data_IF_601944462779
#
_entry.id   IF_601944462779
#
_cell.length_a   1.000
_cell.length_b   1.000
_cell.length_c   1.000
_cell.angle_alpha   90.00
_cell.angle_beta   90.00
_cell.angle_gamma   90.00
#
_symmetry.space_group_name_H-M   'P 1'
#
loop_
_entity.id
_entity.type
_entity.pdbx_description
1 polymer ?
#
# COMPACT_ATOMS: atom_id res chain seq x y z
N UNK A 1 -0.65 8.78 24.46
CA UNK A 1 -1.21 7.58 23.95
C UNK A 1 -1.73 7.53 22.08
N UNK A 2 -0.85 6.69 21.32
CA UNK A 2 -1.04 7.14 20.23
C UNK A 2 -2.07 6.44 19.39
N UNK A 3 -2.43 6.90 18.45
CA UNK A 3 -3.71 6.31 18.29
C UNK A 3 -3.62 4.53 17.62
N UNK A 4 -2.40 4.26 17.24
CA UNK A 4 -1.78 3.05 17.62
C UNK A 4 -2.61 1.81 18.35
N UNK A 5 -1.46 2.59 19.58
CA UNK A 5 -1.91 2.03 21.01
C UNK A 5 -3.25 2.04 21.38
N UNK A 6 -4.21 2.52 21.07
CA UNK A 6 -5.78 2.36 21.04
C UNK A 6 -6.17 1.19 20.51
N UNK A 7 -5.97 1.71 19.03
CA UNK A 7 -6.42 0.43 17.80
C UNK A 7 -5.97 -0.40 18.64
N UNK A 8 -4.26 -0.82 19.02
CA UNK A 8 -3.66 -2.03 19.80
C UNK A 8 -5.04 -2.92 21.08
N UNK A 9 -5.07 -1.89 21.74
CA UNK A 9 -5.82 -2.43 23.05
C UNK A 9 -7.59 -2.63 22.49
N UNK A 10 -8.03 -2.40 21.83
CA UNK A 10 -8.59 -2.49 21.33
C UNK A 10 -9.33 -4.27 20.04
N UNK A 11 -8.25 -4.45 19.89
CA UNK A 11 -7.88 -5.39 18.56
C UNK A 11 -7.70 -6.58 19.82
N UNK A 12 -6.82 -6.18 21.02
CA UNK A 12 -6.46 -7.12 21.87
C UNK A 12 -7.81 -7.67 22.84
N UNK A 13 -8.73 -7.10 23.13
CA UNK A 13 -9.95 -7.09 23.50
C UNK A 13 -11.07 -8.29 22.90
N UNK A 14 -10.25 -8.94 21.30
CA UNK A 14 -11.25 -9.82 20.54
C UNK A 14 -10.97 -11.06 20.90
N UNK A 15 -12.15 -11.74 21.26
CA UNK A 15 -12.26 -12.64 21.58
C UNK A 15 -11.67 -13.88 20.61
N UNK A 16 -11.37 -13.83 19.27
CA UNK A 16 -11.24 -14.41 18.31
C UNK A 16 -10.32 -14.03 17.42
N UNK A 17 -9.15 -14.10 17.87
CA UNK A 17 -7.82 -13.41 16.68
C UNK A 17 -7.60 -13.90 15.22
N UNK A 18 -7.55 -12.81 14.75
CA UNK A 18 -7.77 -13.19 13.12
C UNK A 18 -6.57 -13.73 12.78
N UNK A 19 -6.68 -14.84 11.73
CA UNK A 19 -5.58 -15.66 11.41
C UNK A 19 -5.10 -15.32 9.74
N UNK A 20 -5.86 -14.17 9.36
CA UNK A 20 -5.46 -13.86 7.76
C UNK A 20 -5.66 -12.12 8.23
N UNK A 21 -4.61 -11.43 6.78
CA UNK A 21 -4.58 -10.23 6.55
C UNK A 21 -4.77 -9.63 5.63
N UNK A 22 -5.72 -8.96 5.02
CA UNK A 22 -5.96 -7.84 3.57
C UNK A 22 -5.44 -6.57 3.94
N UNK A 23 -4.47 -6.14 3.16
CA UNK A 23 -3.61 -5.39 3.92
C UNK A 23 -3.66 -4.26 2.09
N UNK A 24 -4.25 -3.06 2.12
CA UNK A 24 -3.93 -2.38 1.16
C UNK A 24 -2.87 -1.53 1.20
N UNK A 25 -2.17 -0.91 0.35
CA UNK A 25 -1.29 0.16 -0.15
C UNK A 25 -1.73 1.19 -0.94
N UNK A 26 -1.76 2.40 -1.10
CA UNK A 26 -2.19 3.47 -1.89
C UNK A 26 -0.38 3.44 -2.77
N UNK A 27 -0.87 4.10 -4.20
CA UNK A 27 0.57 4.14 -4.58
C UNK A 27 1.26 4.95 -3.82
N UNK A 28 2.84 4.61 -3.70
CA UNK A 28 3.43 5.46 -3.29
C UNK A 28 4.00 6.61 -3.59
N UNK A 29 3.83 7.96 -3.53
CA UNK A 29 4.79 9.06 -4.01
C UNK A 29 5.94 8.90 -3.88
N UNK A 30 6.69 8.73 -5.05
CA UNK A 30 8.33 8.24 -5.29
C UNK A 30 9.02 9.41 -4.50
N UNK A 31 9.53 9.20 -3.44
CA UNK A 31 10.72 10.49 -2.58
C UNK A 31 11.53 11.53 -3.56
N UNK A 32 11.11 12.41 -3.55
CA UNK A 32 12.09 13.29 -4.24
C UNK A 32 12.56 14.09 -2.79
N UNK A 33 13.42 13.36 -2.26
CA UNK A 33 14.65 13.99 -1.61
C UNK A 33 15.75 14.95 -1.89
N UNK A 34 15.06 15.67 -2.98
CA UNK A 34 15.38 16.95 -3.27
C UNK A 34 15.66 18.55 -2.42
N UNK A 35 15.07 18.59 -1.52
CA UNK A 35 14.40 19.96 -0.77
C UNK A 35 15.73 20.02 0.72
N UNK A 36 16.10 19.05 1.44
CA UNK A 36 16.98 19.30 2.41
C UNK A 36 18.33 19.01 2.33
N UNK A 37 19.01 19.33 0.97
CA UNK A 37 20.23 19.25 1.17
C UNK A 37 21.02 20.34 0.56
N UNK A 38 20.14 21.48 -0.16
CA UNK A 38 20.64 22.72 -0.48
C UNK A 38 20.99 23.86 0.89
N UNK A 39 20.66 23.61 1.54
CA UNK A 39 20.54 24.84 2.83
C UNK A 39 22.18 24.43 3.67
N UNK A 40 22.79 23.79 2.74
CA UNK A 40 24.11 24.21 3.27
C UNK A 40 25.23 24.69 2.87
N UNK A 41 25.27 25.68 2.24
CA UNK A 41 26.25 26.44 1.47
C UNK A 41 26.62 27.09 2.02
N UNK A 42 25.58 28.13 2.88
CA UNK A 42 26.28 29.26 3.26
C UNK A 42 26.60 29.51 4.75
N UNK A 43 28.02 29.38 4.97
CA UNK A 43 28.77 29.12 6.12
C UNK A 43 28.40 30.20 7.00
N UNK A 44 27.49 29.85 7.74
CA UNK A 44 27.14 30.69 9.45
C UNK A 44 26.64 29.89 10.49
N UNK A 45 27.43 29.54 11.01
CA UNK A 45 27.70 29.02 12.56
C UNK A 45 25.32 28.76 13.24
N UNK A 46 25.40 28.59 12.63
CA UNK A 46 23.23 28.07 13.53
C UNK A 46 24.07 27.08 14.21
N UNK A 47 23.63 26.87 15.13
CA UNK A 47 23.49 26.24 16.37
C UNK A 47 22.29 25.22 15.18
N UNK A 48 22.28 23.96 15.08
CA UNK A 48 21.97 23.32 14.57
C UNK A 48 20.97 22.40 15.29
N UNK A 49 19.86 23.31 15.24
CA UNK A 49 18.59 21.98 16.54
C UNK A 49 18.46 20.97 15.80
N UNK A 50 19.11 19.49 16.21
CA UNK A 50 18.40 18.21 15.76
C UNK A 50 17.19 18.39 15.15
N UNK A 51 17.03 17.92 13.81
CA UNK A 51 15.49 18.21 13.57
C UNK A 51 14.76 17.12 14.22
N UNK A 52 13.19 17.40 14.33
CA UNK A 52 12.58 16.82 15.08
C UNK A 52 11.86 15.81 14.18
N UNK A 53 12.48 14.70 14.09
CA UNK A 53 11.95 13.80 13.24
C UNK A 53 10.53 13.32 13.52
N UNK A 54 9.60 13.56 13.25
CA UNK A 54 8.11 13.49 13.38
C UNK A 54 7.92 12.19 12.83
N UNK A 55 6.85 11.19 12.78
CA UNK A 55 6.03 10.12 12.02
C UNK A 55 6.06 10.66 10.69
N UNK A 56 5.78 11.71 10.41
CA UNK A 56 5.60 12.10 8.91
C UNK A 56 6.93 12.60 8.15
N UNK A 57 7.55 12.51 8.77
CA UNK A 57 8.72 12.47 7.83
C UNK A 57 9.40 10.84 7.36
N UNK A 58 8.83 9.54 7.87
CA UNK A 58 9.34 8.49 7.61
C UNK A 58 8.31 7.86 6.67
N UNK A 59 9.24 7.55 5.42
CA UNK A 59 9.17 7.41 4.25
C UNK A 59 7.52 6.17 4.53
N UNK A 60 6.81 6.28 3.50
CA UNK A 60 5.24 5.45 3.55
C UNK A 60 5.64 3.85 3.57
N UNK A 61 6.42 3.42 2.39
CA UNK A 61 6.71 2.26 2.36
C UNK A 61 7.71 1.91 4.01
N UNK A 62 8.27 2.42 4.67
CA UNK A 62 8.79 1.90 5.90
C UNK A 62 7.68 2.08 7.26
N UNK A 63 6.91 2.96 6.93
CA UNK A 63 5.50 2.76 7.95
C UNK A 63 4.71 1.81 7.72
N UNK A 64 4.69 1.33 6.34
CA UNK A 64 3.71 0.12 6.31
C UNK A 64 4.54 -1.10 6.39
N UNK A 65 6.38 -1.05 6.84
CA UNK A 65 6.68 -2.07 6.95
C UNK A 65 6.55 -2.44 8.81
N UNK A 66 6.77 -1.47 9.17
CA UNK A 66 6.73 -1.31 10.90
C UNK A 66 5.09 -1.59 11.40
N UNK A 67 3.92 -1.21 10.86
CA UNK A 67 3.02 -1.71 10.74
C UNK A 67 2.38 -2.92 10.74
N UNK A 68 2.91 -3.44 9.62
CA UNK A 68 2.61 -5.15 9.17
C UNK A 68 3.27 -5.49 10.26
N UNK A 69 4.62 -5.47 10.85
CA UNK A 69 5.62 -5.92 11.67
C UNK A 69 5.50 -6.36 13.31
N UNK A 70 4.37 -4.94 13.38
CA UNK A 70 3.92 -4.79 14.72
C UNK A 70 2.12 -5.46 14.66
N UNK A 71 1.71 -5.67 13.87
CA UNK A 71 0.51 -6.78 13.38
C UNK A 71 0.85 -7.86 13.66
N UNK A 72 2.05 -7.95 12.74
CA UNK A 72 2.28 -9.37 13.08
C UNK A 72 3.18 -10.14 14.50
N UNK A 73 3.17 -9.05 15.09
CA UNK A 73 3.19 -9.20 16.91
C UNK A 73 2.38 -9.38 16.78
N UNK A 74 1.03 -8.99 17.34
CA UNK A 74 -0.29 -8.80 17.85
C UNK A 74 -1.10 -10.42 17.44
N UNK A 75 -0.87 -10.91 16.06
CA UNK A 75 -1.92 -11.79 15.70
C UNK A 75 -0.79 -12.65 14.56
N UNK A 76 -0.97 -14.31 14.82
CA UNK A 76 0.10 -15.30 14.17
C UNK A 76 -1.19 -15.58 12.94
N UNK A 77 -0.67 -14.77 12.15
CA UNK A 77 -1.60 -14.85 10.70
C UNK A 77 -0.90 -16.00 10.33
N UNK A 78 -1.56 -16.48 9.10
CA UNK A 78 -1.15 -17.68 8.42
C UNK A 78 -0.89 -17.56 6.79
N UNK A 79 -1.90 -16.44 6.52
CA UNK A 79 -2.14 -15.75 4.80
C UNK A 79 -2.02 -14.29 5.25
N UNK A 80 -1.56 -13.83 3.86
CA UNK A 80 -1.49 -12.04 3.55
C UNK A 80 -1.73 -11.57 2.62
N UNK A 81 -2.48 -10.89 2.26
CA UNK A 81 -2.66 -10.45 0.75
C UNK A 81 -2.93 -9.23 0.91
N UNK A 82 -1.64 -8.73 -0.48
CA UNK A 82 -1.51 -7.08 -0.72
C UNK A 82 -1.88 -6.67 -1.63
N UNK A 83 -2.77 -5.91 -1.69
CA UNK A 83 -3.24 -5.12 -2.63
C UNK A 83 -2.60 -3.60 -2.94
N UNK A 84 -2.58 -3.24 -4.25
CA UNK A 84 -1.58 -2.35 -4.72
C UNK A 84 -2.71 -1.69 -5.41
N UNK A 85 -3.45 -0.26 -5.00
CA UNK A 85 -4.57 0.35 -5.20
C UNK A 85 -4.21 1.97 -6.31
N UNK A 86 -5.18 1.90 -6.99
CA UNK A 86 -5.31 2.66 -8.02
C UNK A 86 -4.26 2.12 -9.13
N UNK A 87 -4.58 1.15 -9.22
CA UNK A 87 -3.94 0.59 -10.56
C UNK A 87 -4.21 0.89 -11.98
N UNK A 88 -5.41 1.04 -12.00
CA UNK A 88 -5.81 2.13 -13.54
C UNK A 88 -4.47 3.11 -13.16
N UNK A 89 -4.00 3.78 -12.48
CA UNK A 89 -2.79 4.62 -13.20
C UNK A 89 -1.31 4.17 -13.41
N UNK A 90 -1.56 3.05 -13.38
CA UNK A 90 -0.13 2.22 -13.80
C UNK A 90 -0.31 1.97 -15.29
N UNK A 91 0.84 2.75 -16.02
CA UNK A 91 0.55 2.29 -17.69
C UNK A 91 1.71 1.18 -17.91
N UNK A 92 1.98 -0.23 -17.14
CA UNK A 92 2.68 -0.99 -16.65
C UNK A 92 1.95 -2.26 -17.22
N UNK A 93 2.83 -3.00 -17.97
CA UNK A 93 2.39 -4.28 -18.23
C UNK A 93 2.93 -5.21 -17.17
N UNK A 94 3.37 -4.92 -15.90
CA UNK A 94 4.29 -4.83 -15.24
C UNK A 94 3.84 -5.56 -13.96
N UNK A 95 4.19 -6.60 -13.63
CA UNK A 95 3.17 -8.09 -12.26
C UNK A 95 3.08 -7.30 -11.24
N UNK A 96 1.85 -7.13 -10.40
CA UNK A 96 2.09 -6.54 -8.74
C UNK A 96 3.45 -6.57 -8.20
N UNK A 97 3.99 -7.84 -7.97
CA UNK A 97 5.22 -8.37 -7.38
C UNK A 97 6.48 -7.51 -7.83
N UNK A 98 6.41 -7.27 -9.06
CA UNK A 98 7.82 -6.53 -9.68
C UNK A 98 7.61 -4.88 -9.66
N UNK A 99 6.28 -4.66 -9.55
CA UNK A 99 5.82 -2.94 -9.33
C UNK A 99 6.08 -2.82 -7.51
N UNK A 100 5.77 -4.03 -7.42
CA UNK A 100 6.40 -3.60 -5.32
C UNK A 100 7.75 -3.22 -5.08
N UNK A 101 8.25 -4.37 -5.86
CA UNK A 101 9.87 -4.63 -5.88
C UNK A 101 10.12 -3.27 -6.09
N UNK A 102 9.91 -2.70 -7.09
CA UNK A 102 10.75 -1.21 -8.14
C UNK A 102 10.45 -0.11 -7.03
N UNK A 103 9.32 0.31 -6.76
CA UNK A 103 8.61 1.47 -5.66
C UNK A 103 9.10 0.51 -4.56
N UNK A 104 8.84 0.05 -3.62
CA UNK A 104 8.88 -0.67 -1.95
C UNK A 104 9.75 -1.33 -1.83
N UNK A 105 11.25 -1.44 -2.28
CA UNK A 105 12.02 -2.61 -1.89
C UNK A 105 12.22 -2.95 -1.00
N UNK A 106 12.11 -1.70 0.22
CA UNK A 106 12.37 -2.25 1.66
C UNK A 106 10.85 -3.87 2.14
N UNK A 107 9.86 -2.86 1.78
CA UNK A 107 8.49 -3.60 1.76
C UNK A 107 8.41 -4.68 1.46
N UNK A 108 9.00 -5.02 -0.03
CA UNK A 108 8.80 -6.27 -1.34
C UNK A 108 9.88 -6.85 -0.28
N UNK A 109 10.76 -6.90 0.40
CA UNK A 109 12.05 -7.47 0.93
C UNK A 109 11.63 -7.84 2.50
N UNK A 110 10.44 -7.24 3.10
CA UNK A 110 10.04 -7.67 4.25
C UNK A 110 8.85 -8.81 4.09
N UNK A 111 8.14 -8.23 2.94
CA UNK A 111 6.72 -9.41 2.47
C UNK A 111 7.72 -11.01 2.25
N UNK A 112 8.59 -10.73 1.34
CA UNK A 112 9.27 -12.02 1.14
C UNK A 112 10.49 -13.14 2.10
N UNK A 113 10.57 -12.34 3.09
CA UNK A 113 11.32 -12.74 4.05
C UNK A 113 10.39 -13.46 4.59
N UNK A 114 9.35 -12.70 5.18
CA UNK A 114 8.25 -13.20 6.50
C UNK A 114 6.89 -13.87 5.81
N UNK A 115 6.84 -13.72 4.36
CA UNK A 115 5.53 -14.43 3.71
C UNK A 115 6.02 -14.42 2.47
N UNK A 116 6.25 -15.29 2.04
CA UNK A 116 6.87 -15.72 0.75
C UNK A 116 6.05 -16.39 0.16
N UNK A 117 4.32 -16.69 0.96
CA UNK A 117 3.36 -17.20 -0.08
C UNK A 117 2.51 -15.57 -0.12
N UNK A 118 2.97 -14.87 -0.13
CA UNK A 118 1.64 -13.59 -0.31
C UNK A 118 1.28 -13.19 -1.27
N UNK A 119 -0.21 -13.50 -1.33
CA UNK A 119 -0.85 -12.68 -2.54
C UNK A 119 -0.91 -10.95 -2.55
N UNK A 120 0.32 -10.90 -3.67
CA UNK A 120 0.36 -9.43 -3.95
C UNK A 120 -0.34 -9.53 -4.99
N UNK A 121 -1.65 -8.37 -5.58
CA UNK A 121 -2.54 -8.13 -6.47
C UNK A 121 -2.71 -6.39 -6.89
N UNK A 122 -2.70 -6.18 -7.89
CA UNK A 122 -2.81 -4.61 -8.30
C UNK A 122 -4.54 -4.53 -8.18
N UNK A 123 -5.22 -3.35 -7.53
CA UNK A 123 -6.74 -2.68 -7.68
C UNK A 123 -7.14 -1.73 -8.44
N UNK A 124 -8.14 -1.76 -8.98
CA UNK A 124 -8.39 -0.19 -9.44
C UNK A 124 -10.00 -0.31 -9.22
N UNK A 125 -10.38 0.44 -8.11
CA UNK A 125 -11.82 0.11 -7.81
C UNK A 125 -12.59 0.78 -9.42
N UNK A 126 -12.30 2.04 -10.30
CA UNK A 126 -12.99 2.19 -11.09
C UNK A 126 -13.09 1.82 -12.06
N UNK A 127 -11.75 1.62 -12.31
CA UNK A 127 -11.62 0.43 -13.81
C UNK A 127 -10.94 1.56 -15.05
N UNK A 128 -10.89 3.02 -14.84
CA UNK A 128 -9.88 3.55 -15.39
C UNK A 128 -10.03 4.45 -14.72
N UNK A 129 -8.53 6.26 -15.00
CA UNK A 129 -8.31 6.79 -14.57
C UNK A 129 -9.39 7.69 -14.49
N UNK A 130 -9.47 8.55 -13.16
CA UNK A 130 -10.36 9.64 -13.16
C UNK A 130 -9.99 10.68 -12.95
N UNK A 131 -10.26 11.78 -14.13
CA UNK A 131 -10.30 13.18 -14.10
C UNK A 131 -11.15 14.29 -13.54
N UNK A 132 -11.01 15.02 -12.21
CA UNK A 132 -11.49 15.30 -11.68
C UNK A 132 -12.36 16.33 -12.73
N UNK A 133 -12.04 16.91 -13.56
CA UNK A 133 -12.78 17.74 -15.46
C UNK A 133 -14.30 16.76 -16.00
N UNK A 134 -14.16 15.37 -15.72
CA UNK A 134 -14.92 14.79 -15.87
C UNK A 134 -16.60 14.96 -15.54
N UNK A 135 -17.48 15.31 -16.48
CA UNK A 135 -18.76 15.22 -16.07
C UNK A 135 -19.11 14.17 -15.70
N UNK A 136 -20.33 14.07 -15.39
CA UNK A 136 -21.79 13.15 -14.83
C UNK A 136 -21.31 11.86 -16.16
N UNK A 137 -21.75 12.71 -17.27
CA UNK A 137 -22.57 11.93 -18.72
C UNK A 137 -21.17 10.89 -18.73
N UNK A 138 -20.12 11.53 -18.92
CA UNK A 138 -18.64 10.89 -19.37
C UNK A 138 -18.45 9.46 -18.58
N UNK A 139 -18.48 10.15 -17.04
CA UNK A 139 -18.06 8.60 -15.88
C UNK A 139 -19.53 7.77 -16.29
N UNK A 140 -20.65 8.11 -16.64
CA UNK A 140 -21.86 7.06 -16.83
C UNK A 140 -21.68 6.25 -18.27
N UNK A 141 -21.42 6.80 -19.25
CA UNK A 141 -21.00 6.26 -20.44
C UNK A 141 -19.71 5.51 -20.39
N UNK A 142 -18.42 5.54 -19.29
CA UNK A 142 -17.43 4.82 -19.19
C UNK A 142 -18.05 3.85 -18.30
N UNK A 143 -18.67 3.52 -17.47
CA UNK A 143 -19.67 2.64 -16.96
C UNK A 143 -20.34 1.68 -17.81
N UNK A 144 -20.96 2.31 -18.63
CA UNK A 144 -21.63 1.43 -19.88
C UNK A 144 -21.39 0.76 -20.77
N UNK A 145 -19.77 1.12 -21.05
CA UNK A 145 -18.48 0.70 -21.88
C UNK A 145 -18.31 -0.99 -21.18
N UNK A 146 -18.73 -1.00 -19.66
CA UNK A 146 -18.24 -2.00 -19.07
C UNK A 146 -16.92 -1.90 -18.75
N UNK A 147 -16.63 -0.86 -18.55
CA UNK A 147 -15.50 -0.54 -17.62
C UNK A 147 -15.45 -0.21 -16.43
N UNK A 148 -15.38 -1.00 -15.15
CA UNK A 148 -15.84 -1.66 -13.99
C UNK A 148 -14.59 -1.99 -13.15
N UNK A 149 -14.48 -1.91 -11.67
CA UNK A 149 -13.61 -2.47 -10.89
C UNK A 149 -13.22 -3.78 -11.54
N UNK A 150 -11.50 -3.63 -11.01
CA UNK A 150 -11.22 -5.00 -11.53
C UNK A 150 -9.88 -5.24 -10.41
N UNK A 151 -9.57 -6.66 -10.51
CA UNK A 151 -7.99 -6.76 -9.79
C UNK A 151 -6.96 -6.95 -11.07
N UNK A 152 -5.61 -7.41 -11.08
CA UNK A 152 -4.58 -7.95 -11.12
C UNK A 152 -3.64 -8.85 -10.57
N UNK A 153 -4.39 -10.22 -10.81
CA UNK A 153 -3.08 -11.38 -10.06
C UNK A 153 -1.83 -11.06 -9.57
N UNK A 154 -1.46 -11.84 -8.83
CA UNK A 154 0.14 -12.08 -8.72
C UNK A 154 0.72 -12.47 -10.18
N UNK A 155 0.15 -13.04 -11.06
CA UNK A 155 0.71 -13.55 -12.43
C UNK A 155 0.50 -12.67 -13.60
N UNK A 156 0.40 -11.46 -13.09
CA UNK A 156 -0.35 -10.25 -14.19
C UNK A 156 -1.43 -10.55 -14.88
N UNK A 157 -2.35 -11.41 -14.10
CA UNK A 157 -4.01 -11.63 -15.38
C UNK A 157 -4.84 -10.60 -14.43
N UNK A 158 -5.24 -10.01 -15.75
CA UNK A 158 -6.61 -9.52 -15.04
C UNK A 158 -7.77 -9.92 -14.86
N UNK A 159 -8.34 -9.80 -14.04
CA UNK A 159 -10.07 -10.35 -13.68
C UNK A 159 -10.66 -9.62 -13.06
N UNK A 160 -11.83 -9.43 -13.25
CA UNK A 160 -13.36 -8.81 -13.01
C UNK A 160 -13.82 -9.61 -11.48
N UNK A 161 -13.46 -10.65 -11.05
CA UNK A 161 -13.38 -11.03 -10.01
C UNK A 161 -12.45 -10.49 -8.86
N UNK A 162 -13.69 -9.38 -8.00
CA UNK A 162 -12.75 -8.92 -7.03
C UNK A 162 -12.28 -9.42 -5.73
N UNK A 163 -12.94 -10.48 -5.23
CA UNK A 163 -13.15 -11.73 -4.14
C UNK A 163 -11.83 -12.30 -4.31
N UNK A 164 -11.08 -12.51 -5.29
CA UNK A 164 -9.99 -13.28 -5.84
C UNK A 164 -8.85 -13.65 -4.48
N UNK A 165 -8.84 -12.43 -4.06
CA UNK A 165 -8.34 -12.00 -2.92
C UNK A 165 -8.59 -12.88 -1.36
N UNK A 166 -9.98 -12.39 -1.65
CA UNK A 166 -10.81 -13.06 -0.17
C UNK A 166 -10.60 -14.66 -0.24
N UNK A 167 -10.56 -15.17 -1.06
CA UNK A 167 -10.70 -16.65 -1.44
C UNK A 167 -9.27 -17.25 -1.01
N UNK A 168 -8.57 -16.89 -1.73
CA UNK A 168 -6.76 -16.76 -1.01
C UNK A 168 -6.79 -16.61 0.12
N UNK A 169 -7.48 -15.98 0.92
CA UNK A 169 -7.25 -15.57 2.50
C UNK A 169 -8.08 -16.96 3.23
N UNK A 170 -8.88 -17.33 2.78
CA UNK A 170 -10.21 -18.06 3.46
C UNK A 170 -10.06 -19.38 2.65
N UNK A 171 -9.18 -19.96 1.88
CA UNK A 171 -8.83 -21.53 1.46
C UNK A 171 -7.70 -22.47 2.53
#
# INVERSE_FOLDING_TARGET
TSILEKQCETINSWNEKPDSLLFFIKKVPTLVLTESFNDIEDGHSAKTKAPNFTIQHIYEGTQNVLLIKELRRLFPWKRIAIGLTSWDLHNSEEKPCEYLRNECPFLSNFINQYFPEAYIFGVSAQGWEYNEKMDIDECMNKTMEGKRSYIIDPNGKKSYDITLPLDYLIS
#
